data_IF_396951174636
#
_entry.id   IF_396951174636
#
_cell.length_a   1.000
_cell.length_b   1.000
_cell.length_c   1.000
_cell.angle_alpha   90.00
_cell.angle_beta   90.00
_cell.angle_gamma   90.00
#
_symmetry.space_group_name_H-M   'P 1'
#
loop_
_entity.id
_entity.type
_entity.pdbx_description
1 polymer ?
#
# COMPACT_ATOMS: atom_id res chain seq x y z
N UNK A 1 27.25 11.17 -2.00
CA UNK A 1 26.34 10.05 -1.15
C UNK A 1 26.93 9.03 -1.24
N UNK A 2 26.65 8.25 -0.36
CA UNK A 2 27.21 6.33 0.18
C UNK A 2 26.51 5.72 -1.19
N UNK A 3 27.59 5.26 -2.36
CA UNK A 3 27.44 4.68 -2.92
C UNK A 3 26.61 3.18 -2.76
N UNK A 4 25.44 3.02 -2.74
CA UNK A 4 24.81 1.68 -2.24
C UNK A 4 24.36 0.88 -3.24
N UNK A 5 25.80 -0.59 -3.12
CA UNK A 5 25.95 -1.04 -3.86
C UNK A 5 23.79 -1.55 -4.29
N UNK A 6 23.44 -2.48 -5.67
CA UNK A 6 22.23 -2.98 -6.13
C UNK A 6 22.00 -4.33 -5.20
N UNK A 7 23.09 -5.17 -5.08
CA UNK A 7 22.84 -6.01 -3.74
C UNK A 7 22.63 -6.27 -2.12
N UNK A 8 22.92 -5.01 -1.76
CA UNK A 8 22.89 -4.30 -0.51
C UNK A 8 21.14 -3.84 -0.62
N UNK A 9 20.54 -3.24 -1.96
CA UNK A 9 19.54 -3.04 -1.83
C UNK A 9 18.25 -3.70 -2.09
N UNK A 10 18.68 -5.24 -2.88
CA UNK A 10 17.87 -6.02 -2.83
C UNK A 10 17.83 -6.83 -1.63
N UNK A 11 18.41 -7.16 -0.39
CA UNK A 11 19.01 -7.97 0.61
C UNK A 11 18.07 -6.61 1.51
N UNK A 12 18.01 -5.38 1.52
CA UNK A 12 17.42 -4.40 2.37
C UNK A 12 15.76 -4.76 2.04
N UNK A 13 15.96 -4.69 0.77
CA UNK A 13 14.21 -5.17 0.32
C UNK A 13 13.65 -6.61 0.83
N UNK A 14 14.14 -7.51 0.28
CA UNK A 14 13.60 -8.63 1.39
C UNK A 14 13.57 -8.30 2.64
N UNK A 15 14.46 -8.19 3.20
CA UNK A 15 14.97 -8.07 4.89
C UNK A 15 13.40 -7.01 5.20
N UNK A 16 13.38 -5.70 4.93
CA UNK A 16 12.02 -5.13 4.66
C UNK A 16 10.49 -5.61 4.46
N UNK A 17 10.79 -6.72 3.50
CA UNK A 17 9.39 -7.51 3.06
C UNK A 17 9.36 -8.07 4.46
N UNK A 18 10.32 -9.22 4.67
CA UNK A 18 10.06 -10.09 6.16
C UNK A 18 9.70 -9.50 6.90
N UNK A 19 10.49 -8.12 7.68
CA UNK A 19 9.62 -7.25 8.96
C UNK A 19 8.77 -6.67 8.54
N UNK A 20 7.82 -6.98 7.37
CA UNK A 20 6.54 -6.07 7.46
C UNK A 20 5.64 -7.74 7.41
N UNK A 21 6.51 -8.69 6.76
CA UNK A 21 5.25 -10.20 7.34
C UNK A 21 5.03 -10.17 8.31
N UNK A 22 6.00 -10.03 9.53
CA UNK A 22 5.54 -10.65 10.48
C UNK A 22 5.57 -9.05 11.73
N UNK A 23 5.70 -7.83 11.08
CA UNK A 23 5.41 -7.09 11.98
C UNK A 23 3.71 -6.65 11.88
N UNK A 24 3.42 -6.83 10.77
CA UNK A 24 1.78 -6.83 10.45
C UNK A 24 0.79 -7.47 11.41
N UNK A 25 1.19 -8.88 11.41
CA UNK A 25 0.15 -9.13 12.39
C UNK A 25 0.56 -9.37 13.63
N UNK A 26 2.04 -9.00 14.23
CA UNK A 26 1.93 -8.50 15.44
C UNK A 26 1.18 -7.27 15.86
N UNK A 27 1.27 -6.09 14.77
CA UNK A 27 -0.01 -4.55 15.11
C UNK A 27 -1.44 -5.05 15.19
N UNK A 28 -1.86 -5.79 14.15
CA UNK A 28 -3.34 -6.36 14.33
C UNK A 28 -2.79 -7.18 15.92
N UNK A 29 -2.44 -7.76 16.61
CA UNK A 29 -3.05 -8.95 17.33
C UNK A 29 -2.69 -7.90 18.60
N UNK A 30 -1.82 -6.61 18.58
CA UNK A 30 -1.84 -5.64 19.56
C UNK A 30 -2.72 -4.69 19.88
N UNK A 31 -3.43 -4.87 18.41
CA UNK A 31 -5.08 -3.89 18.57
C UNK A 31 -5.91 -4.90 19.11
N UNK A 32 -5.73 -6.32 18.87
CA UNK A 32 -6.72 -7.31 19.78
C UNK A 32 -6.58 -7.39 21.27
N UNK A 33 -5.40 -7.32 21.36
CA UNK A 33 -5.02 -7.20 23.06
C UNK A 33 -5.62 -6.06 23.68
N UNK A 34 -5.45 -4.91 22.86
CA UNK A 34 -5.64 -3.55 23.26
C UNK A 34 -7.09 -3.37 23.64
N UNK A 35 -7.39 -3.68 22.47
CA UNK A 35 -9.22 -3.83 22.79
C UNK A 35 -9.48 -5.03 23.40
N UNK A 36 -8.94 -5.90 24.02
CA UNK A 36 -9.90 -6.67 25.05
C UNK A 36 -9.52 -6.15 26.53
N UNK A 37 -8.46 -6.10 26.43
CA UNK A 37 -7.61 -5.03 27.95
C UNK A 37 -8.78 -4.02 28.07
N UNK A 38 -9.20 -2.88 27.69
CA UNK A 38 -9.74 -2.03 26.95
C UNK A 38 -11.43 -2.28 27.77
N UNK A 39 -11.70 -3.60 26.93
CA UNK A 39 -13.32 -4.04 27.16
C UNK A 39 -13.04 -4.52 28.52
N UNK A 40 -12.25 -5.45 29.15
CA UNK A 40 -11.84 -5.93 30.85
C UNK A 40 -11.96 -4.69 31.63
N UNK A 41 -11.48 -3.73 31.55
CA UNK A 41 -10.95 -2.63 32.38
C UNK A 41 -12.70 -1.85 32.73
N UNK A 42 -13.38 -2.34 31.48
CA UNK A 42 -14.55 -1.22 31.49
C UNK A 42 -15.74 -2.21 32.18
N UNK A 43 -15.80 -3.15 31.93
CA UNK A 43 -16.37 -4.32 32.16
C UNK A 43 -15.89 -4.98 34.11
N UNK A 44 -14.42 -5.05 34.51
CA UNK A 44 -14.67 -5.16 35.94
C UNK A 44 -14.46 -4.11 36.81
N UNK A 45 -15.67 -4.33 37.77
CA UNK A 45 -15.33 -3.16 39.24
C UNK A 45 -14.98 -3.99 40.11
N UNK A 46 -14.07 -3.44 41.05
CA UNK A 46 -13.61 -3.63 42.34
C UNK A 46 -14.52 -3.00 43.47
N UNK A 47 -15.64 -2.47 43.20
CA UNK A 47 -16.59 -1.76 44.07
C UNK A 47 -16.60 -0.27 43.56
N UNK A 48 -17.05 0.45 45.28
CA UNK A 48 -17.20 1.58 44.85
C UNK A 48 -16.31 2.31 45.80
N UNK A 49 -15.66 3.58 45.46
CA UNK A 49 -14.85 4.14 46.28
C UNK A 49 -15.62 5.02 47.64
N UNK A 50 -14.87 6.02 48.69
CA UNK A 50 -15.33 6.54 49.29
C UNK A 50 -16.54 7.73 48.67
N UNK A 51 -16.52 8.28 47.54
CA UNK A 51 -17.19 8.56 46.80
C UNK A 51 -18.46 8.30 46.22
N UNK A 52 -18.35 6.96 46.42
CA UNK A 52 -19.63 6.10 45.29
C UNK A 52 -19.06 6.55 43.48
N UNK A 53 -17.77 6.43 43.42
CA UNK A 53 -17.51 6.13 41.92
C UNK A 53 -17.24 4.40 41.77
N UNK A 54 -17.72 3.57 40.64
CA UNK A 54 -17.27 2.48 40.36
C UNK A 54 -15.48 2.56 39.93
N UNK A 55 -14.59 1.89 40.88
CA UNK A 55 -13.22 1.65 40.41
C UNK A 55 -13.06 0.35 40.13
N UNK A 56 -12.54 0.66 38.68
CA UNK A 56 -12.70 -0.65 37.68
C UNK A 56 -10.91 -1.15 37.69
N UNK A 57 -10.99 -2.40 36.91
CA UNK A 57 -9.74 -2.47 36.91
C UNK A 57 -9.30 -3.70 35.88
N UNK A 58 -7.79 -3.51 35.53
CA UNK A 58 -7.33 -4.42 34.61
C UNK A 58 -7.22 -6.04 35.05
N UNK A 59 -8.19 -7.15 34.43
CA UNK A 59 -7.96 -8.05 35.03
C UNK A 59 -6.58 -8.95 33.90
N UNK A 60 -5.60 -8.46 33.87
CA UNK A 60 -4.39 -8.96 32.46
C UNK A 60 -4.40 -10.47 32.53
N UNK A 61 -4.95 -11.40 33.89
CA UNK A 61 -4.59 -13.19 33.06
C UNK A 61 -5.99 -13.26 32.48
N UNK A 62 -7.08 -12.86 32.51
CA UNK A 62 -8.42 -12.57 31.92
C UNK A 62 -8.32 -12.21 30.81
N UNK A 63 -7.82 -10.92 30.38
CA UNK A 63 -7.27 -10.60 29.10
C UNK A 63 -6.48 -11.83 28.33
N UNK A 64 -5.55 -12.10 29.38
CA UNK A 64 -4.67 -12.66 28.36
C UNK A 64 -5.39 -14.62 27.92
N UNK A 65 -6.15 -14.61 28.79
CA UNK A 65 -6.73 -15.98 28.30
C UNK A 65 -7.56 -15.73 27.82
N UNK A 66 -8.19 -14.84 27.12
CA UNK A 66 -9.13 -14.43 26.11
C UNK A 66 -8.61 -13.74 25.02
N UNK A 67 -7.63 -13.57 25.21
CA UNK A 67 -6.71 -13.00 24.12
C UNK A 67 -5.88 -14.81 23.45
N UNK A 68 -5.79 -15.36 23.96
CA UNK A 68 -4.97 -16.87 24.12
C UNK A 68 -6.08 -17.56 22.78
N UNK A 69 -7.94 -17.32 23.49
CA UNK A 69 -8.50 -17.78 22.66
C UNK A 69 -9.34 -17.60 21.29
N UNK A 70 -8.69 -16.41 20.64
CA UNK A 70 -9.02 -15.31 19.88
C UNK A 70 -7.94 -15.18 18.69
N UNK A 71 -6.87 -15.34 19.29
CA UNK A 71 -5.57 -14.93 18.44
C UNK A 71 -5.08 -16.14 17.68
N UNK A 72 -5.37 -17.21 17.64
CA UNK A 72 -5.58 -18.32 16.49
C UNK A 72 -6.05 -18.18 15.38
N UNK A 73 -7.62 -17.46 15.67
CA UNK A 73 -8.72 -17.49 14.69
C UNK A 73 -8.19 -16.11 14.01
N UNK A 74 -7.84 -15.01 14.82
CA UNK A 74 -6.99 -13.89 13.94
C UNK A 74 -6.10 -14.19 12.74
N UNK A 75 -5.17 -14.93 13.28
CA UNK A 75 -3.81 -15.47 12.68
C UNK A 75 -4.22 -15.99 11.41
N UNK A 76 -5.34 -17.34 11.97
CA UNK A 76 -5.71 -17.84 10.35
C UNK A 76 -6.45 -16.90 9.38
N UNK A 77 -7.24 -16.35 9.83
CA UNK A 77 -7.88 -15.04 9.02
C UNK A 77 -6.99 -14.34 8.44
N UNK A 78 -6.10 -14.24 8.87
CA UNK A 78 -5.26 -13.00 8.15
C UNK A 78 -4.54 -14.23 7.23
N UNK A 79 -4.16 -15.21 7.51
CA UNK A 79 -2.90 -15.47 6.68
C UNK A 79 -3.91 -16.30 5.42
N UNK A 80 -5.30 -16.99 5.50
CA UNK A 80 -5.53 -17.02 4.75
C UNK A 80 -5.94 -15.54 3.67
N UNK A 81 -6.58 -14.74 4.28
CA UNK A 81 -6.43 -13.66 3.51
C UNK A 81 -5.28 -13.14 2.74
N UNK A 82 -4.19 -13.27 3.40
CA UNK A 82 -3.35 -12.89 2.89
C UNK A 82 -2.67 -13.50 1.52
N UNK A 83 -2.83 -15.33 1.78
CA UNK A 83 -2.01 -16.32 0.82
C UNK A 83 -3.74 -15.91 -0.80
N UNK A 84 -4.46 -15.56 -0.33
CA UNK A 84 -5.44 -15.31 -1.44
C UNK A 84 -5.54 -13.94 -1.93
N UNK A 85 -4.79 -13.18 -1.19
CA UNK A 85 -4.17 -11.71 -2.00
C UNK A 85 -3.13 -11.90 -2.53
N UNK A 86 -1.78 -12.66 -1.90
CA UNK A 86 -0.70 -13.14 -2.55
C UNK A 86 -0.74 -13.57 -3.73
N UNK A 87 -1.18 -14.69 -3.83
CA UNK A 87 -1.79 -15.55 -5.25
C UNK A 87 -2.41 -15.07 -6.17
N UNK A 88 -3.30 -14.02 -6.03
CA UNK A 88 -4.61 -12.92 -6.84
C UNK A 88 -3.54 -11.79 -7.25
N UNK A 89 -3.01 -11.27 -6.78
CA UNK A 89 -2.23 -9.88 -6.44
C UNK A 89 -2.10 -8.93 -7.99
N UNK A 90 -1.51 -9.99 -9.51
CA UNK A 90 -1.52 -9.86 -10.30
C UNK A 90 -2.99 -9.29 -11.07
N UNK A 91 -3.69 -10.69 -10.94
CA UNK A 91 -5.54 -10.69 -11.64
C UNK A 91 -5.97 -9.29 -11.05
N UNK A 92 -6.23 -9.23 -9.55
CA UNK A 92 -6.55 -7.94 -8.74
C UNK A 92 -6.03 -6.78 -9.17
N UNK A 93 -4.77 -6.16 -9.52
CA UNK A 93 -4.20 -5.13 -10.39
C UNK A 93 -4.65 -5.09 -11.36
N UNK A 94 -4.73 -6.52 -12.56
CA UNK A 94 -4.85 -6.34 -13.92
C UNK A 94 -6.44 -5.40 -13.97
N UNK A 95 -7.32 -6.31 -13.16
CA UNK A 95 -8.98 -6.24 -13.03
C UNK A 95 -9.40 -4.45 -12.54
N UNK A 96 -8.44 -4.03 -11.84
CA UNK A 96 -8.54 -2.54 -11.06
C UNK A 96 -8.06 -1.83 -11.81
N UNK A 97 -7.04 -1.96 -12.49
CA UNK A 97 -6.98 -0.87 -13.53
C UNK A 97 -7.48 -1.29 -15.01
N UNK A 98 -8.26 -2.65 -15.27
CA UNK A 98 -8.53 -2.65 -16.55
C UNK A 98 -7.86 -2.94 -17.53
N UNK A 99 -6.52 -3.43 -16.83
CA UNK A 99 -5.31 -3.63 -18.38
C UNK A 99 -5.86 -5.36 -19.00
N UNK A 100 -5.08 -5.04 -19.77
CA UNK A 100 -5.24 -6.12 -20.94
C UNK A 100 -3.83 -6.98 -21.97
N UNK A 101 -3.33 -8.03 -21.62
CA UNK A 101 -2.09 -8.53 -21.74
C UNK A 101 -1.82 -7.98 -23.44
N UNK A 102 -0.52 -7.45 -23.44
CA UNK A 102 -0.57 -7.17 -24.64
C UNK A 102 0.90 -8.20 -25.22
N UNK A 103 0.62 -9.11 -26.35
CA UNK A 103 1.25 -9.81 -27.63
C UNK A 103 2.04 -8.77 -28.29
N UNK A 104 2.83 -9.45 -28.56
CA UNK A 104 4.15 -8.76 -29.50
C UNK A 104 3.47 -8.38 -30.73
N UNK A 105 2.64 -9.32 -31.66
CA UNK A 105 1.70 -9.08 -33.11
C UNK A 105 1.16 -7.59 -32.68
N UNK A 106 0.71 -7.09 -31.43
CA UNK A 106 -0.52 -6.29 -31.34
C UNK A 106 0.19 -4.78 -30.81
N UNK A 107 1.38 -5.07 -30.45
CA UNK A 107 2.69 -3.60 -30.42
C UNK A 107 4.40 -4.40 -30.12
N UNK A 108 4.30 -4.70 -31.78
CA UNK A 108 5.79 -4.65 -31.92
C UNK A 108 7.01 -3.72 -30.66
N UNK A 109 6.58 -1.86 -30.92
CA UNK A 109 7.31 -1.65 -30.26
C UNK A 109 8.04 -0.97 -28.55
N UNK A 110 6.73 -2.07 -27.80
CA UNK A 110 6.56 -2.04 -26.52
C UNK A 110 7.76 -3.17 -26.40
N UNK A 111 6.61 -4.18 -26.89
CA UNK A 111 7.46 -5.83 -26.90
C UNK A 111 9.05 -5.78 -26.82
N UNK A 112 9.75 -5.21 -28.18
CA UNK A 112 10.89 -5.62 -28.65
C UNK A 112 11.85 -4.43 -27.50
N UNK A 113 11.63 -3.21 -26.88
CA UNK A 113 11.92 -2.56 -26.04
C UNK A 113 11.78 -3.29 -24.90
N UNK A 114 10.67 -3.69 -24.32
CA UNK A 114 11.11 -4.49 -22.81
C UNK A 114 12.08 -6.06 -22.95
N UNK A 115 11.75 -6.24 -23.98
CA UNK A 115 12.65 -7.85 -24.54
C UNK A 115 14.13 -7.33 -25.03
N UNK A 116 14.41 -6.01 -25.00
CA UNK A 116 15.96 -5.74 -25.33
C UNK A 116 16.49 -5.14 -24.18
N UNK A 117 15.91 -4.41 -22.98
CA UNK A 117 16.14 -4.18 -21.58
C UNK A 117 16.19 -5.37 -20.91
N UNK A 118 15.40 -6.35 -20.60
CA UNK A 118 15.49 -7.47 -20.07
C UNK A 118 16.86 -8.25 -20.20
N UNK A 119 17.13 -8.42 -21.74
CA UNK A 119 18.12 -9.40 -22.18
C UNK A 119 19.59 -8.46 -21.98
N UNK A 120 19.78 -7.16 -21.65
CA UNK A 120 20.58 -6.23 -21.71
C UNK A 120 20.56 -6.37 -19.83
N UNK A 121 19.81 -6.78 -18.81
CA UNK A 121 19.96 -6.95 -17.37
C UNK A 121 20.08 -8.46 -16.89
N UNK A 122 19.79 -9.30 -17.78
CA UNK A 122 19.76 -10.74 -17.38
C UNK A 122 18.20 -11.19 -16.74
N UNK A 123 17.54 -10.56 -17.32
CA UNK A 123 16.02 -10.81 -16.18
C UNK A 123 15.37 -11.60 -17.30
N UNK A 124 14.08 -12.59 -16.38
CA UNK A 124 13.41 -12.65 -17.18
C UNK A 124 12.51 -11.97 -18.09
N UNK A 125 11.71 -11.96 -18.99
CA UNK A 125 10.90 -11.17 -19.50
C UNK A 125 9.49 -11.00 -18.55
N UNK A 126 9.27 -9.70 -18.11
CA UNK A 126 7.54 -9.66 -17.50
C UNK A 126 6.59 -9.45 -18.73
N UNK A 127 5.48 -10.37 -18.09
CA UNK A 127 4.24 -10.09 -18.56
C UNK A 127 4.15 -8.33 -19.07
N UNK A 128 3.78 -8.17 -20.88
CA UNK A 128 3.50 -7.16 -20.96
C UNK A 128 1.80 -6.74 -21.13
N UNK A 129 1.26 -5.68 -20.06
CA UNK A 129 -0.16 -5.19 -20.32
C UNK A 129 0.10 -3.97 -20.53
N UNK A 130 -1.41 -3.66 -21.29
CA UNK A 130 -1.90 -2.23 -21.54
C UNK A 130 -3.14 -1.72 -21.59
N UNK A 131 -2.91 -0.46 -21.06
CA UNK A 131 -4.73 0.13 -20.30
C UNK A 131 -4.44 0.98 -21.48
N UNK A 132 -6.11 1.05 -21.60
CA UNK A 132 -6.46 2.10 -22.72
C UNK A 132 -6.93 3.17 -22.06
N UNK A 133 -6.27 3.79 -22.24
CA UNK A 133 -7.03 5.45 -21.63
C UNK A 133 -5.91 6.25 -22.43
N UNK A 134 -6.05 8.12 -21.66
CA UNK A 134 -5.53 9.18 -22.53
C UNK A 134 -4.03 9.44 -21.44
N UNK A 135 -4.13 9.14 -19.97
CA UNK A 135 -3.21 9.22 -18.85
C UNK A 135 -1.85 8.63 -19.70
N UNK A 136 -1.03 9.72 -18.96
CA UNK A 136 0.24 9.15 -19.25
C UNK A 136 1.12 8.41 -18.01
N UNK A 137 0.83 7.53 -18.29
CA UNK A 137 1.26 6.35 -17.03
C UNK A 137 1.85 4.95 -17.16
N UNK A 138 3.25 4.32 -16.85
CA UNK A 138 3.44 3.51 -17.25
C UNK A 138 3.70 2.66 -15.28
N UNK A 139 3.94 1.75 -15.03
CA UNK A 139 4.28 0.72 -13.95
C UNK A 139 4.48 -0.73 -13.90
N UNK A 140 5.57 -0.55 -12.76
CA UNK A 140 5.70 -2.26 -12.65
C UNK A 140 5.02 -2.90 -11.65
N UNK A 141 4.50 -4.32 -11.67
CA UNK A 141 3.65 -4.81 -10.73
C UNK A 141 4.24 -6.41 -10.70
N UNK A 142 4.04 -7.28 -9.52
CA UNK A 142 4.43 -8.62 -9.38
C UNK A 142 5.15 -8.76 -8.26
N UNK A 143 5.48 -10.49 -7.63
CA UNK A 143 6.01 -10.33 -6.18
C UNK A 143 6.85 -11.25 -6.69
N UNK A 144 7.02 -12.13 -8.18
CA UNK A 144 8.22 -12.92 -8.20
C UNK A 144 8.41 -12.83 -9.81
N UNK A 145 8.99 -13.88 -10.19
CA UNK A 145 9.52 -14.31 -11.29
C UNK A 145 8.81 -14.79 -12.37
N UNK A 146 7.49 -15.10 -12.58
CA UNK A 146 6.32 -15.43 -12.59
C UNK A 146 5.66 -14.99 -12.77
N UNK A 147 5.32 -13.50 -11.57
CA UNK A 147 4.37 -12.63 -11.48
C UNK A 147 4.30 -11.23 -12.05
N UNK A 148 5.67 -10.93 -12.43
CA UNK A 148 5.96 -9.79 -12.62
C UNK A 148 5.55 -9.27 -14.01
N UNK A 149 5.04 -8.09 -13.65
CA UNK A 149 4.17 -7.54 -15.17
C UNK A 149 4.90 -5.89 -14.98
N UNK A 150 4.62 -5.13 -16.42
CA UNK A 150 4.87 -3.77 -17.06
C UNK A 150 3.64 -3.63 -17.49
N UNK A 151 2.82 -2.23 -16.77
CA UNK A 151 1.63 -1.81 -17.64
C UNK A 151 2.11 -0.31 -18.07
N UNK A 152 0.89 -0.37 -18.98
CA UNK A 152 1.81 0.92 -19.95
C UNK A 152 0.37 1.09 -20.34
N UNK A 153 -0.14 2.66 -20.15
CA UNK A 153 -1.20 3.72 -21.43
C UNK A 153 -1.01 3.65 -22.75
N UNK A 154 -2.00 3.73 -23.47
CA UNK A 154 -2.23 3.98 -24.51
C UNK A 154 -1.42 5.36 -25.02
N UNK A 155 -1.94 6.19 -23.89
CA UNK A 155 -1.42 8.07 -23.85
C UNK A 155 -0.34 7.75 -24.12
N UNK A 156 0.46 7.05 -22.78
CA UNK A 156 1.92 7.38 -22.71
C UNK A 156 2.57 6.93 -24.32
N UNK A 157 2.40 5.59 -24.70
CA UNK A 157 2.77 5.62 -26.32
C UNK A 157 2.64 6.14 -27.40
N UNK A 158 1.40 7.04 -27.39
CA UNK A 158 1.46 8.06 -28.26
C UNK A 158 2.12 9.37 -28.10
N UNK A 159 3.03 9.71 -26.94
CA UNK A 159 3.47 10.80 -26.72
C UNK A 159 4.65 10.87 -26.62
N UNK A 160 5.53 9.24 -26.15
CA UNK A 160 6.65 8.97 -25.86
C UNK A 160 7.21 8.86 -27.43
N UNK A 161 8.54 8.96 -27.76
CA UNK A 161 9.38 8.66 -28.48
C UNK A 161 10.03 7.13 -28.07
N UNK A 162 10.88 6.60 -28.84
CA UNK A 162 11.45 4.89 -28.30
C UNK A 162 12.51 5.10 -27.69
N UNK A 163 12.97 6.15 -27.03
CA UNK A 163 14.67 6.39 -26.18
C UNK A 163 14.24 6.84 -24.68
N UNK A 164 12.89 7.91 -24.95
CA UNK A 164 11.92 8.12 -23.88
C UNK A 164 11.00 6.76 -22.99
N UNK A 165 10.65 6.33 -23.78
CA UNK A 165 9.74 4.83 -23.44
C UNK A 165 10.82 3.98 -22.91
N UNK A 166 12.05 3.66 -23.53
CA UNK A 166 13.00 2.71 -23.34
C UNK A 166 13.34 3.08 -21.66
N UNK A 167 13.76 4.51 -21.19
CA UNK A 167 13.83 5.33 -20.01
C UNK A 167 12.81 4.87 -19.27
N UNK A 168 11.82 5.13 -19.85
CA UNK A 168 10.81 4.52 -18.49
C UNK A 168 10.42 3.67 -17.99
N UNK A 169 10.39 2.37 -19.22
CA UNK A 169 10.12 0.91 -19.12
C UNK A 169 11.40 0.42 -18.18
N UNK A 170 12.92 0.84 -18.50
CA UNK A 170 13.96 0.79 -17.98
C UNK A 170 13.90 0.92 -16.27
N UNK A 171 13.26 2.18 -15.97
CA UNK A 171 12.88 2.65 -14.26
C UNK A 171 11.94 2.03 -13.83
N UNK A 172 10.79 1.15 -14.83
CA UNK A 172 9.92 0.63 -14.48
C UNK A 172 11.02 -1.17 -14.00
N UNK A 173 11.77 -1.57 -14.65
CA UNK A 173 12.60 -2.99 -14.66
C UNK A 173 13.73 -2.68 -13.49
N UNK A 174 14.05 -1.62 -13.43
CA UNK A 174 14.14 -1.28 -12.43
C UNK A 174 13.99 -1.51 -11.04
N UNK A 175 13.01 -0.90 -11.07
CA UNK A 175 11.88 -1.94 -9.38
C UNK A 175 11.68 -3.11 -9.52
N UNK A 176 11.20 -3.96 -10.57
CA UNK A 176 11.55 -5.55 -10.36
C UNK A 176 12.95 -5.47 -9.93
N UNK A 177 13.73 -5.30 -10.56
CA UNK A 177 15.10 -5.79 -10.31
C UNK A 177 15.62 -6.03 -8.99
N UNK A 178 15.48 -4.61 -8.58
CA UNK A 178 15.60 -4.23 -6.78
C UNK A 178 14.39 -5.07 -5.97
N UNK A 179 13.63 -5.69 -6.33
CA UNK A 179 12.24 -6.11 -5.77
C UNK A 179 11.14 -5.00 -5.06
N UNK A 180 11.64 -3.60 -5.61
CA UNK A 180 10.82 -2.64 -4.86
C UNK A 180 9.30 -3.39 -5.16
N UNK A 181 9.20 -3.83 -6.08
CA UNK A 181 7.42 -3.90 -6.31
C UNK A 181 6.68 -5.19 -5.46
N UNK A 182 7.71 -5.95 -5.41
CA UNK A 182 7.29 -7.05 -3.85
C UNK A 182 6.99 -6.32 -2.60
N UNK A 183 7.73 -5.44 -1.94
CA UNK A 183 8.03 -4.85 -1.17
C UNK A 183 6.19 -4.29 -1.21
N UNK A 184 6.38 -3.46 -2.06
CA UNK A 184 5.05 -2.39 -2.23
C UNK A 184 3.78 -3.22 -2.58
N UNK A 185 3.82 -4.43 -2.93
CA UNK A 185 2.63 -5.17 -3.49
C UNK A 185 2.13 -5.70 -1.55
N UNK A 186 3.55 -6.33 -0.87
CA UNK A 186 3.19 -6.82 0.55
C UNK A 186 2.51 -5.65 1.16
N UNK A 187 3.15 -4.48 0.93
CA UNK A 187 2.54 -3.25 1.71
C UNK A 187 0.89 -2.88 1.93
N UNK A 188 0.91 -2.90 0.19
CA UNK A 188 -0.44 -2.74 -0.40
C UNK A 188 -1.89 -4.02 0.57
N UNK A 189 -1.43 -4.80 -0.04
CA UNK A 189 -2.06 -6.10 0.74
C UNK A 189 -2.25 -5.58 2.60
N UNK A 190 -1.35 -5.66 2.82
CA UNK A 190 -2.05 -5.50 4.75
C UNK A 190 -2.21 -4.23 4.70
N UNK A 191 -2.34 -2.91 4.25
CA UNK A 191 -3.16 -2.22 4.25
C UNK A 191 -4.50 -2.15 3.74
N UNK A 192 -5.00 -3.23 3.00
CA UNK A 192 -5.89 -3.57 2.47
C UNK A 192 -6.48 -4.52 3.54
N UNK A 193 -6.07 -5.43 4.27
CA UNK A 193 -6.51 -5.92 5.28
C UNK A 193 -7.38 -5.14 6.53
N UNK A 194 -6.33 -4.11 6.64
CA UNK A 194 -6.90 -3.05 7.75
C UNK A 194 -8.13 -2.36 7.50
N UNK A 195 -7.79 -2.33 5.97
CA UNK A 195 -8.84 -0.83 5.60
C UNK A 195 -10.22 -1.39 5.70
N UNK A 196 -10.25 -3.01 5.03
CA UNK A 196 -11.62 -3.29 4.81
C UNK A 196 -12.04 -4.20 6.21
N UNK A 197 -11.33 -4.53 7.45
CA UNK A 197 -11.63 -4.21 8.85
C UNK A 197 -12.22 -3.04 9.06
N UNK A 198 -11.70 -2.17 9.28
CA UNK A 198 -12.15 -0.68 9.30
C UNK A 198 -13.43 -0.57 9.12
N UNK A 199 -13.33 -0.97 7.47
CA UNK A 199 -14.69 -0.11 6.84
C UNK A 199 -15.84 -1.04 7.38
N UNK A 200 -15.86 -2.33 7.46
CA UNK A 200 -16.56 -3.46 8.31
C UNK A 200 -17.80 -2.83 9.76
N UNK A 201 -16.32 -2.76 10.41
CA UNK A 201 -16.73 -2.09 12.17
C UNK A 201 -17.09 -0.89 11.73
N UNK A 202 -16.37 0.30 11.36
CA UNK A 202 -17.58 1.34 11.38
C UNK A 202 -18.81 1.47 10.48
N UNK A 203 -19.17 0.44 9.22
CA UNK A 203 -20.91 -0.24 9.11
C UNK A 203 -21.20 -0.89 9.92
N UNK A 204 -20.96 -1.75 10.90
CA UNK A 204 -21.36 -2.38 11.55
C UNK A 204 -21.91 -1.30 12.96
N UNK A 205 -20.94 -0.50 13.46
CA UNK A 205 -21.18 1.03 14.54
C UNK A 205 -22.58 1.36 13.54
N UNK A 206 -21.82 1.70 12.90
CA UNK A 206 -23.60 2.55 12.07
C UNK A 206 -24.29 1.67 12.13
N UNK A 207 -24.48 0.85 11.95
CA UNK A 207 -26.11 -0.04 11.73
C UNK A 207 -26.30 0.02 13.01
N UNK A 208 -25.77 -0.45 14.04
CA UNK A 208 -25.99 -0.40 15.56
C UNK A 208 -26.64 1.00 15.95
N UNK A 209 -26.31 2.02 15.45
CA UNK A 209 -26.72 3.27 15.82
C UNK A 209 -28.01 3.50 14.85
N UNK A 210 -28.35 3.25 13.74
CA UNK A 210 -29.73 3.29 13.30
C UNK A 210 -30.73 3.03 13.40
N UNK A 211 -30.27 1.20 13.63
CA UNK A 211 -31.56 0.07 13.12
C UNK A 211 -31.55 -0.69 15.17
N UNK A 212 -30.59 -0.14 15.94
CA UNK A 212 -29.89 -0.79 17.36
C UNK A 212 -31.07 0.15 18.23
N UNK A 213 -31.31 1.27 18.08
CA UNK A 213 -32.64 2.12 18.64
C UNK A 213 -33.96 1.40 19.22
N UNK A 214 -33.93 0.67 18.40
CA UNK A 214 -35.57 0.00 18.77
C UNK A 214 -35.97 -1.14 19.45
N UNK A 215 -34.92 -1.76 19.87
CA UNK A 215 -34.77 -2.59 21.07
C UNK A 215 -34.48 -2.01 22.20
N UNK A 216 -36.02 -1.82 23.06
CA UNK A 216 -35.73 -1.37 24.23
C UNK A 216 -35.51 -2.31 24.86
N UNK A 217 -34.06 -2.12 25.28
CA UNK A 217 -33.60 -3.30 26.90
C UNK A 217 -34.90 -3.18 27.69
N UNK A 218 -35.23 -4.25 27.87
CA UNK A 218 -35.86 -5.09 29.15
C UNK A 218 -35.28 -4.85 30.31
N UNK A 219 -36.05 -3.82 31.27
CA UNK A 219 -35.59 -2.81 32.21
C UNK A 219 -34.85 -3.33 33.33
N UNK A 220 -34.63 -4.78 33.60
CA UNK A 220 -34.51 -6.21 34.15
C UNK A 220 -33.15 -6.75 34.96
N UNK A 221 -32.60 -5.79 33.68
CA UNK A 221 -31.07 -6.81 33.54
C UNK A 221 -30.00 -5.49 34.09
N UNK A 222 -29.87 -5.66 35.41
CA UNK A 222 -28.94 -4.34 36.43
C UNK A 222 -27.39 -5.11 35.78
N UNK A 223 -27.32 -5.76 34.83
CA UNK A 223 -25.95 -6.04 34.71
C UNK A 223 -25.24 -4.71 34.22
N UNK A 224 -23.94 -4.35 34.53
CA UNK A 224 -23.37 -3.06 34.73
C UNK A 224 -22.56 -3.00 32.84
N UNK A 225 -23.16 -4.40 31.93
CA UNK A 225 -22.05 -4.58 30.58
C UNK A 225 -22.22 -3.26 30.14
N UNK A 226 -21.10 -3.24 29.32
CA UNK A 226 -21.01 -1.56 28.44
C UNK A 226 -21.98 -1.81 26.90
N UNK A 227 -22.67 -1.46 26.55
CA UNK A 227 -23.68 -1.13 25.61
C UNK A 227 -22.64 -1.53 24.13
N UNK A 228 -23.53 -2.40 23.33
CA UNK A 228 -23.14 -2.89 22.17
C UNK A 228 -22.36 -1.57 21.19
N UNK A 229 -22.57 -0.55 21.26
CA UNK A 229 -22.36 0.68 20.81
C UNK A 229 -20.79 1.30 21.08
N UNK A 230 -20.74 1.00 22.63
CA UNK A 230 -19.32 1.27 22.90
C UNK A 230 -18.61 0.35 22.57
N UNK A 231 -19.14 -0.22 22.85
CA UNK A 231 -17.85 -1.62 22.24
C UNK A 231 -17.39 -1.84 21.00
N UNK A 232 -18.38 -1.32 20.22
CA UNK A 232 -17.84 -1.63 18.54
C UNK A 232 -17.45 -0.05 18.45
N UNK A 233 -17.50 1.20 19.33
CA UNK A 233 -16.92 2.18 19.13
C UNK A 233 -15.11 2.43 19.74
N UNK A 234 -15.06 1.58 20.59
CA UNK A 234 -13.85 0.67 21.09
C UNK A 234 -12.85 0.23 19.91
N UNK A 235 -13.84 -0.93 19.40
CA UNK A 235 -13.50 -1.76 18.31
C UNK A 235 -12.84 -0.74 17.17
N UNK A 236 -13.24 -0.02 16.83
CA UNK A 236 -13.50 1.15 15.39
C UNK A 236 -11.89 1.84 16.14
N UNK A 237 -12.07 2.63 17.17
CA UNK A 237 -10.71 3.22 17.64
C UNK A 237 -9.15 2.90 17.67
N UNK A 238 -9.57 1.11 18.51
CA UNK A 238 -8.40 0.37 18.10
C UNK A 238 -8.21 0.12 17.16
N UNK A 239 -8.99 -0.16 15.74
CA UNK A 239 -8.56 -0.75 14.88
C UNK A 239 -8.07 0.61 13.97
N UNK A 240 -8.47 1.92 14.06
CA UNK A 240 -7.96 3.06 13.59
C UNK A 240 -6.60 3.38 14.29
N UNK A 241 -6.00 2.82 15.22
CA UNK A 241 -4.91 2.59 16.04
C UNK A 241 -3.82 1.66 15.35
N UNK A 242 -4.41 0.81 14.91
CA UNK A 242 -3.51 -0.46 14.20
C UNK A 242 -3.91 -0.08 12.01
N UNK A 243 -4.90 0.64 11.56
CA UNK A 243 -4.47 1.26 10.30
C UNK A 243 -3.74 2.49 10.19
N UNK A 244 -3.30 3.07 11.54
CA UNK A 244 -2.44 4.57 11.32
C UNK A 244 -1.23 4.05 11.76
N UNK A 245 -0.34 3.08 12.49
CA UNK A 245 0.43 2.13 12.62
C UNK A 245 0.67 1.18 11.02
N UNK A 246 -0.16 1.40 10.33
CA UNK A 246 -0.32 -0.13 8.64
C UNK A 246 0.54 1.36 7.95
N UNK A 247 -0.39 2.22 8.23
CA UNK A 247 -0.12 3.36 7.07
C UNK A 247 1.77 3.96 7.49
N UNK A 248 2.02 4.08 8.59
CA UNK A 248 3.47 4.35 8.95
C UNK A 248 4.22 3.44 8.03
N UNK A 249 4.09 2.45 8.15
CA UNK A 249 5.19 1.60 7.51
C UNK A 249 5.19 1.52 5.79
N UNK A 250 3.99 2.30 5.36
CA UNK A 250 4.51 2.92 3.89
C UNK A 250 5.48 3.89 3.78
N UNK A 251 5.61 4.54 4.67
CA UNK A 251 6.28 5.85 4.67
C UNK A 251 7.93 5.08 4.83
N UNK A 252 8.14 4.29 5.30
CA UNK A 252 9.28 3.26 5.50
C UNK A 252 10.01 2.85 4.31
N UNK A 253 8.68 3.00 3.17
CA UNK A 253 9.66 2.62 1.87
C UNK A 253 10.20 4.45 0.98
N UNK A 254 11.48 4.20 1.27
CA UNK A 254 12.18 5.69 0.81
C UNK A 254 12.04 6.31 -0.12
N UNK A 255 11.83 7.55 0.18
CA UNK A 255 12.61 8.00 -1.31
C UNK A 255 13.61 7.92 -2.40
N UNK A 256 14.66 7.46 -1.76
CA UNK A 256 15.71 6.76 -2.30
C UNK A 256 15.88 5.55 -3.19
N UNK A 257 14.57 5.02 -3.34
CA UNK A 257 14.19 4.08 -4.39
C UNK A 257 14.10 4.38 -5.86
N UNK A 258 13.40 5.86 -5.82
CA UNK A 258 13.26 6.62 -6.77
C UNK A 258 14.14 6.99 -7.47
N UNK A 259 15.22 7.58 -7.00
CA UNK A 259 16.57 8.04 -7.65
C UNK A 259 17.46 6.56 -7.90
N UNK A 260 17.34 6.09 -7.43
CA UNK A 260 18.13 4.67 -7.56
C UNK A 260 17.34 3.82 -9.10
N UNK A 261 15.85 4.03 -9.14
CA UNK A 261 15.66 3.35 -10.43
C UNK A 261 15.51 4.11 -11.13
N UNK A 262 15.61 5.88 -11.34
CA UNK A 262 16.15 6.74 -12.17
C UNK A 262 17.55 6.70 -12.63
N UNK A 263 18.43 6.41 -11.48
CA UNK A 263 19.70 5.84 -12.16
C UNK A 263 19.74 4.48 -12.72
N UNK A 264 19.29 3.03 -12.17
CA UNK A 264 19.07 1.82 -12.96
C UNK A 264 18.27 2.12 -14.34
N UNK A 265 17.48 2.95 -14.58
CA UNK A 265 17.00 3.16 -15.66
C UNK A 265 17.49 3.67 -17.14
N UNK A 266 18.21 4.94 -16.52
CA UNK A 266 18.73 5.40 -17.18
C UNK A 266 20.16 4.94 -17.88
N UNK A 267 20.94 3.81 -17.00
CA UNK A 267 21.94 2.68 -16.98
C UNK A 267 21.93 2.20 -17.99
N UNK A 268 20.61 1.25 -18.22
CA UNK A 268 19.46 0.16 -18.71
C UNK A 268 19.17 0.78 -20.39
N UNK A 269 19.10 2.11 -20.34
CA UNK A 269 18.45 2.49 -22.05
C UNK A 269 19.79 3.31 -22.01
N UNK A 270 20.74 3.59 -21.50
CA UNK A 270 21.93 4.33 -21.99
C UNK A 270 21.77 6.09 -22.50
N UNK A 271 20.52 6.56 -21.86
CA UNK A 271 20.07 7.56 -22.39
C UNK A 271 19.34 8.21 -21.15
N UNK A 272 20.11 8.96 -20.35
CA UNK A 272 19.45 9.60 -19.00
C UNK A 272 18.76 10.85 -19.46
N UNK A 273 18.83 11.54 -20.43
CA UNK A 273 17.95 12.65 -20.96
C UNK A 273 17.22 12.44 -21.28
N UNK A 274 16.73 11.36 -21.99
CA UNK A 274 15.68 10.73 -22.88
C UNK A 274 14.37 10.15 -21.39
N UNK A 275 14.86 9.87 -20.54
CA UNK A 275 14.35 9.65 -19.72
C UNK A 275 13.60 10.96 -18.66
N UNK A 276 14.54 11.69 -18.55
CA UNK A 276 14.23 12.97 -18.14
C UNK A 276 13.42 13.94 -18.91
N UNK A 277 13.65 13.27 -20.27
CA UNK A 277 12.26 14.46 -21.16
C UNK A 277 11.05 13.79 -21.22
N UNK A 278 11.24 12.34 -20.65
CA UNK A 278 9.74 11.28 -20.70
C UNK A 278 9.36 12.38 -19.13
N UNK A 279 9.53 12.16 -18.19
CA UNK A 279 9.25 12.91 -16.82
C UNK A 279 8.69 13.99 -16.77
N UNK A 280 9.30 15.37 -17.73
CA UNK A 280 8.65 16.48 -18.10
C UNK A 280 7.35 16.52 -19.02
N UNK A 281 7.27 15.21 -19.97
CA UNK A 281 6.26 14.58 -20.94
C UNK A 281 4.65 14.37 -19.85
N UNK A 282 5.22 13.57 -19.02
CA UNK A 282 4.48 12.94 -18.26
C UNK A 282 3.74 14.37 -17.02
N UNK A 283 4.81 14.55 -16.56
CA UNK A 283 4.38 15.69 -15.09
C UNK A 283 3.54 16.55 -15.71
N UNK A 284 3.19 17.20 -16.46
CA UNK A 284 2.63 18.11 -17.22
C UNK A 284 0.96 17.69 -17.88
N UNK A 285 0.73 16.36 -17.44
CA UNK A 285 -0.53 15.46 -17.68
C UNK A 285 -1.39 16.09 -16.91
N UNK A 286 -2.51 16.71 -16.77
CA UNK A 286 -4.06 17.27 -16.33
C UNK A 286 -4.43 16.16 -15.78
N UNK A 287 -4.66 14.64 -16.70
CA UNK A 287 -5.37 13.29 -16.71
C UNK A 287 -5.00 12.51 -15.57
N UNK A 288 -3.72 12.42 -14.82
CA UNK A 288 -2.82 11.88 -13.89
C UNK A 288 -4.37 12.49 -12.50
N UNK A 289 -4.66 13.22 -12.47
CA UNK A 289 -5.95 14.08 -11.46
C UNK A 289 -6.88 12.74 -11.06
N UNK A 290 -7.49 12.14 -11.95
CA UNK A 290 -8.43 11.35 -11.31
C UNK A 290 -8.61 9.72 -11.65
N UNK A 291 -7.29 9.52 -10.80
CA UNK A 291 -7.11 7.95 -10.38
C UNK A 291 -8.13 7.31 -8.99
N UNK A 292 -8.99 7.05 -9.58
CA UNK A 292 -10.03 6.73 -8.24
C UNK A 292 -10.14 5.79 -7.08
N UNK A 293 -8.52 4.96 -6.99
CA UNK A 293 -8.26 4.30 -5.85
C UNK A 293 -6.55 4.85 -6.20
N UNK A 294 -6.87 4.90 -4.82
CA UNK A 294 -5.61 5.66 -3.88
C UNK A 294 -4.55 4.43 -3.44
N UNK A 295 -4.65 3.58 -3.26
CA UNK A 295 -3.85 2.23 -3.33
C UNK A 295 -3.27 2.03 -4.33
N UNK A 296 -4.03 1.82 -5.63
CA UNK A 296 -2.89 1.38 -6.94
C UNK A 296 -2.72 3.05 -7.15
N UNK A 297 -2.79 4.17 -6.97
CA UNK A 297 -2.22 5.72 -7.48
C UNK A 297 -0.80 5.43 -7.38
N UNK A 298 -0.21 4.84 -5.88
CA UNK A 298 1.20 4.57 -5.54
C UNK A 298 2.10 3.82 -6.37
N UNK A 299 1.31 3.00 -7.41
CA UNK A 299 2.38 2.35 -8.46
C UNK A 299 2.68 2.71 -9.36
N UNK A 300 2.02 4.32 -9.63
CA UNK A 300 2.19 5.26 -10.76
C UNK A 300 3.54 6.17 -11.16
N UNK A 301 4.23 6.18 -11.98
CA UNK A 301 5.52 6.67 -12.13
C UNK A 301 5.86 8.76 -11.57
N UNK A 302 4.66 9.32 -11.72
CA UNK A 302 4.11 10.09 -11.31
C UNK A 302 2.53 10.21 -10.12
N UNK A 303 3.12 10.47 -8.77
CA UNK A 303 1.35 10.71 -8.08
C UNK A 303 0.49 11.38 -8.63
N UNK A 304 -1.09 11.14 -8.45
CA UNK A 304 -1.80 12.12 -8.82
C UNK A 304 -1.83 13.37 -8.35
N UNK A 305 -1.85 12.74 -6.92
CA UNK A 305 -2.27 14.02 -5.68
C UNK A 305 -1.05 15.35 -5.55
N UNK A 306 -0.31 15.13 -6.39
CA UNK A 306 1.21 16.08 -5.98
C UNK A 306 0.79 17.68 -6.97
N UNK A 307 -0.68 17.39 -7.63
CA UNK A 307 -1.27 18.63 -8.09
C UNK A 307 -2.32 19.51 -7.65
N UNK A 308 -2.87 18.87 -6.85
CA UNK A 308 -3.95 19.83 -6.02
C UNK A 308 -3.82 19.50 -4.38
N UNK A 309 -3.42 21.19 -4.11
CA UNK A 309 -3.66 21.80 -2.90
C UNK A 309 -2.86 22.57 -2.20
N UNK A 310 -3.45 23.79 -1.98
CA UNK A 310 -2.85 25.09 -1.76
C UNK A 310 -3.26 24.89 0.14
N UNK A 311 -2.55 24.94 1.11
CA UNK A 311 -2.65 25.13 2.19
C UNK A 311 -1.64 24.13 3.09
N UNK A 312 -2.20 23.96 4.39
CA UNK A 312 -2.21 23.27 5.54
C UNK A 312 -1.80 21.12 5.12
N UNK A 313 -2.69 21.29 3.91
CA UNK A 313 -2.69 19.99 3.44
C UNK A 313 -1.80 20.06 2.16
N UNK A 314 -0.62 20.65 2.39
CA UNK A 314 0.65 20.72 1.33
C UNK A 314 1.84 20.27 2.24
N UNK A 315 1.74 21.06 3.63
CA UNK A 315 2.67 19.91 4.60
C UNK A 315 2.15 18.63 4.61
N UNK A 316 1.30 18.34 4.97
CA UNK A 316 1.18 16.87 5.02
C UNK A 316 1.06 15.90 3.88
N UNK A 317 0.67 16.59 2.74
CA UNK A 317 1.02 15.91 1.35
C UNK A 317 2.32 15.54 1.21
N UNK A 318 3.54 16.56 1.26
CA UNK A 318 4.57 16.75 1.01
C UNK A 318 5.46 15.26 2.31
N UNK A 319 4.93 15.59 3.03
CA UNK A 319 5.08 14.41 4.66
C UNK A 319 4.88 13.05 4.33
N UNK A 320 3.99 12.73 3.41
CA UNK A 320 3.24 11.48 3.17
C UNK A 320 3.83 11.39 1.36
N UNK A 321 3.92 11.64 0.96
CA UNK A 321 4.65 11.75 -0.32
C UNK A 321 5.32 10.57 -0.62
N UNK A 322 5.30 9.48 -1.08
CA UNK A 322 6.17 8.54 -1.38
C UNK A 322 7.37 8.90 -2.51
N UNK A 323 6.72 9.49 -3.84
CA UNK A 323 7.80 10.38 -4.87
C UNK A 323 8.97 11.17 -4.08
N UNK A 324 9.94 11.42 -4.56
CA UNK A 324 10.73 12.51 -5.04
C UNK A 324 9.71 13.83 -5.77
N UNK A 325 10.54 15.18 -5.72
CA UNK A 325 9.56 15.96 -7.11
C UNK A 325 9.99 15.22 -7.87
N UNK A 326 9.74 15.68 -9.20
CA UNK A 326 9.59 15.48 -10.65
C UNK A 326 10.98 16.34 -11.08
N UNK A 327 10.96 17.61 -10.44
CA UNK A 327 12.27 17.91 -10.73
C UNK A 327 13.48 18.33 -10.23
N UNK A 328 13.10 17.74 -9.03
CA UNK A 328 14.45 17.01 -8.57
C UNK A 328 15.27 16.07 -9.16
N UNK A 329 14.33 14.69 -9.58
CA UNK A 329 14.55 13.58 -10.47
C UNK A 329 15.15 13.92 -11.74
N UNK A 330 14.35 14.99 -12.73
CA UNK A 330 14.95 15.92 -13.60
C UNK A 330 15.99 16.36 -13.75
N UNK A 331 16.53 16.97 -12.58
CA UNK A 331 17.25 17.83 -12.35
C UNK A 331 18.91 16.70 -12.19
N UNK A 332 18.40 16.02 -11.57
CA UNK A 332 19.96 14.77 -11.58
C UNK A 332 20.07 13.78 -12.66
N UNK A 333 18.87 13.79 -13.21
CA UNK A 333 19.60 12.86 -14.53
C UNK A 333 19.69 13.51 -15.34
N UNK A 334 19.71 14.79 -15.37
CA UNK A 334 20.53 16.16 -16.18
C UNK A 334 21.86 16.21 -16.02
N UNK A 335 22.37 15.68 -14.54
CA UNK A 335 23.78 15.76 -14.51
C UNK A 335 24.62 14.46 -14.30
N UNK A 336 23.75 13.37 -14.79
CA UNK A 336 24.27 12.09 -15.01
C UNK A 336 25.40 11.75 -16.44
#
# INVERSE_FOLDING_TARGET
MKYVGMHSLIQRNNTLSVLLLLGFPAILLGAVWLFLAIINYFSNSSGYDEYGYSQNFLDTDAVNVSFMSVMPWVVGAVAIWFAIAYFSNTSMIRNAVRATPLARRDNPRVYNIVENLTMACGMPMPEINIVDGPQLNAFASGINDKTYTVTVTTGLLDILDDDELAGVIGHELTHIRNKDTRLLITSIIFVGIVSTVMTLLVRMLWNTFIYGGGRRRSSNDKNNGLSIAVVMLIAVVCAAIAYFFTMLTRFAISRKREFMADAGGAELCGNPLALASALRKISGDPGLANVGRDDIAQMYIIHPQALTGKGISNFFSRLFSTHPSTEERIRLLEQY
#
